data_IF_511262965286
#
_entry.id   IF_511262965286
#
_cell.length_a   1.000
_cell.length_b   1.000
_cell.length_c   1.000
_cell.angle_alpha   90.00
_cell.angle_beta   90.00
_cell.angle_gamma   90.00
#
_symmetry.space_group_name_H-M   'P 1'
#
loop_
_entity.id
_entity.type
_entity.pdbx_description
1 polymer ?
#
# COMPACT_ATOMS: atom_id res chain seq x y z
N UNK A 1 11.46 -13.16 -13.84
CA UNK A 1 12.05 -12.66 -12.88
C UNK A 1 11.04 -12.34 -12.02
N UNK A 2 10.53 -13.12 -10.94
CA UNK A 2 9.44 -12.47 -10.09
C UNK A 2 9.43 -10.63 -9.50
N UNK A 3 7.97 -9.97 -9.64
CA UNK A 3 8.06 -8.77 -9.25
C UNK A 3 8.91 -8.76 -7.75
N UNK A 4 8.56 -9.41 -6.73
CA UNK A 4 9.21 -9.62 -5.60
C UNK A 4 11.03 -9.19 -5.56
N UNK A 5 10.99 -10.50 -7.28
CA UNK A 5 13.18 -10.42 -6.70
C UNK A 5 13.28 -9.17 -7.53
N UNK A 6 12.63 -8.85 -8.55
CA UNK A 6 12.81 -7.52 -8.82
C UNK A 6 12.63 -6.34 -8.03
N UNK A 7 11.96 -6.44 -7.01
CA UNK A 7 11.85 -5.18 -6.16
C UNK A 7 13.20 -5.15 -5.54
N UNK A 8 13.22 -6.28 -5.06
CA UNK A 8 14.57 -6.06 -4.13
C UNK A 8 15.76 -5.93 -5.01
N UNK A 9 16.09 -5.96 -6.14
CA UNK A 9 17.27 -5.99 -6.75
C UNK A 9 17.06 -4.60 -6.99
N UNK A 10 16.26 -3.11 -7.50
CA UNK A 10 15.67 -2.56 -7.58
C UNK A 10 16.08 -1.34 -6.24
N UNK A 11 15.03 -1.54 -5.22
CA UNK A 11 15.29 -1.02 -3.79
C UNK A 11 16.81 -0.85 -2.99
N UNK A 12 17.65 -2.41 -3.02
CA UNK A 12 19.02 -2.19 -2.77
C UNK A 12 19.96 -1.22 -3.44
N UNK A 13 19.77 -0.67 -4.23
CA UNK A 13 20.20 0.01 -5.57
C UNK A 13 20.80 0.89 -4.57
N UNK A 14 21.99 1.53 -4.50
CA UNK A 14 22.89 2.41 -3.70
C UNK A 14 22.51 4.26 -4.10
N UNK A 15 22.02 4.98 -3.17
CA UNK A 15 21.24 4.49 -2.06
C UNK A 15 20.52 3.36 -1.27
N UNK A 16 20.59 2.65 -0.50
CA UNK A 16 19.83 1.61 -0.50
C UNK A 16 18.06 2.17 0.10
N UNK A 17 17.33 2.22 -0.34
CA UNK A 17 15.58 2.53 0.40
C UNK A 17 15.22 1.39 1.33
N UNK A 18 14.53 1.93 2.29
CA UNK A 18 13.77 1.14 3.26
C UNK A 18 11.89 0.85 2.90
N UNK A 19 11.18 0.08 3.39
CA UNK A 19 9.97 0.04 2.73
C UNK A 19 9.16 -0.96 4.01
N UNK A 20 7.98 0.11 4.23
CA UNK A 20 7.09 -0.01 5.29
C UNK A 20 5.54 -0.55 4.02
N UNK A 21 4.86 -1.18 4.92
CA UNK A 21 3.61 -1.73 3.97
C UNK A 21 2.36 -1.65 5.14
N UNK A 22 1.29 -0.92 4.74
CA UNK A 22 0.23 -0.45 5.25
C UNK A 22 -1.14 -1.24 5.03
N UNK A 23 -2.20 -2.03 5.12
CA UNK A 23 -3.02 -2.71 4.37
C UNK A 23 -4.18 -2.37 4.97
N UNK A 24 -5.20 -2.55 4.41
CA UNK A 24 -6.69 -2.67 4.94
C UNK A 24 -7.07 -4.03 4.21
N UNK A 25 -8.14 -3.70 2.91
CA UNK A 25 -8.70 -5.10 2.74
C UNK A 25 -7.81 -5.83 1.97
N UNK A 26 -6.54 -5.77 1.53
CA UNK A 26 -5.26 -6.91 1.13
C UNK A 26 -5.20 -7.61 2.42
N UNK A 27 -5.46 -7.96 4.01
CA UNK A 27 -4.86 -8.04 4.55
C UNK A 27 -3.49 -8.80 4.83
N UNK A 28 -2.35 -8.77 4.30
CA UNK A 28 -1.29 -9.16 4.74
C UNK A 28 -0.67 -9.71 3.29
N UNK A 29 -1.85 -10.11 2.01
CA UNK A 29 -1.47 -10.05 1.11
C UNK A 29 0.20 -9.22 0.26
N UNK A 30 0.27 -8.10 0.73
CA UNK A 30 0.85 -7.20 0.31
C UNK A 30 2.94 -7.66 0.86
N UNK A 31 2.59 -7.95 2.19
CA UNK A 31 3.51 -8.19 3.15
C UNK A 31 3.93 -9.78 2.42
N UNK A 32 3.15 -10.60 2.62
CA UNK A 32 3.58 -11.39 1.94
C UNK A 32 4.39 -11.81 0.91
N UNK A 33 3.93 -10.91 -0.28
CA UNK A 33 4.41 -10.89 -1.78
C UNK A 33 5.94 -9.64 -1.39
N UNK A 34 5.75 -8.73 -0.58
CA UNK A 34 7.37 -7.84 -0.25
C UNK A 34 8.41 -9.59 0.46
N UNK A 35 8.08 -9.95 1.20
CA UNK A 35 9.03 -11.00 2.10
C UNK A 35 9.23 -12.16 1.78
N UNK A 36 8.41 -12.47 0.31
CA UNK A 36 8.37 -13.72 -0.25
C UNK A 36 9.79 -14.28 -1.17
N UNK A 37 10.86 -12.87 -0.97
CA UNK A 37 12.00 -13.61 -1.75
C UNK A 37 13.45 -13.34 -0.31
N UNK A 38 14.23 -14.44 -0.46
CA UNK A 38 15.31 -14.54 0.87
C UNK A 38 15.94 -12.77 1.12
N UNK A 39 16.46 -12.82 1.75
CA UNK A 39 17.21 -11.35 2.29
C UNK A 39 16.15 -9.98 2.31
N UNK A 40 14.87 -10.29 2.06
CA UNK A 40 13.49 -9.16 2.89
C UNK A 40 13.85 -8.13 3.57
N UNK A 41 14.66 -8.96 4.61
CA UNK A 41 15.04 -7.68 5.68
C UNK A 41 16.04 -6.66 5.72
N UNK A 42 16.46 -6.79 4.38
CA UNK A 42 17.78 -5.77 3.87
C UNK A 42 17.04 -4.49 3.34
N UNK A 43 15.21 -4.03 3.60
CA UNK A 43 14.62 -3.34 3.04
C UNK A 43 13.48 -3.28 3.44
N UNK A 44 12.87 -4.23 3.90
CA UNK A 44 11.49 -4.54 4.72
C UNK A 44 11.65 -4.30 5.94
N UNK A 45 11.32 -2.92 6.27
CA UNK A 45 11.22 -2.83 7.68
C UNK A 45 9.81 -3.46 8.68
N UNK A 46 8.82 -2.85 8.18
CA UNK A 46 7.53 -3.47 8.66
C UNK A 46 6.32 -3.72 8.11
N UNK A 47 5.56 -3.71 8.49
CA UNK A 47 4.03 -3.72 7.80
C UNK A 47 2.95 -4.05 8.86
N UNK A 48 1.74 -3.45 8.46
CA UNK A 48 0.06 -3.69 9.40
C UNK A 48 -0.80 -3.86 8.68
N UNK A 49 -1.64 -4.37 9.19
CA UNK A 49 -2.99 -4.48 8.66
C UNK A 49 -4.19 -3.30 9.74
N UNK A 50 -4.47 -2.71 9.27
CA UNK A 50 -5.03 -1.20 9.83
C UNK A 50 -6.14 -1.53 9.40
N UNK A 51 -7.31 -2.56 10.04
CA UNK A 51 -8.37 -2.98 9.17
C UNK A 51 -9.47 -2.11 9.77
N UNK A 52 -10.09 -1.53 10.70
CA UNK A 52 -11.03 -0.89 11.00
C UNK A 52 -10.96 1.16 11.02
N UNK A 53 -11.74 1.75 10.94
CA UNK A 53 -10.95 3.19 10.86
C UNK A 53 -10.81 3.83 12.61
N UNK A 54 -10.66 3.15 13.50
CA UNK A 54 -10.12 3.29 15.12
C UNK A 54 -8.79 2.97 14.51
N UNK A 55 -8.41 1.77 14.31
CA UNK A 55 -7.04 1.28 14.02
C UNK A 55 -6.25 3.06 12.31
N UNK A 56 -6.84 2.66 11.92
CA UNK A 56 -6.13 3.85 10.44
C UNK A 56 -5.94 5.46 11.36
N UNK A 57 -6.69 5.89 12.00
CA UNK A 57 -6.30 7.16 12.79
C UNK A 57 -5.49 6.69 14.08
N UNK A 58 -5.69 5.77 14.80
CA UNK A 58 -4.78 5.34 15.97
C UNK A 58 -3.48 5.40 15.32
N UNK A 59 -2.99 4.62 15.01
CA UNK A 59 -1.70 3.68 13.79
C UNK A 59 -0.98 4.63 12.90
N UNK A 60 -2.20 5.21 12.30
CA UNK A 60 -1.07 5.84 10.70
C UNK A 60 -1.76 7.37 10.74
N UNK A 61 -2.82 7.91 11.70
CA UNK A 61 -3.18 9.46 11.92
C UNK A 61 -3.92 9.51 10.55
N UNK A 62 -5.05 8.56 10.07
CA UNK A 62 -5.81 8.94 9.13
C UNK A 62 -6.46 10.04 10.05
N UNK A 63 -7.13 11.02 8.84
CA UNK A 63 -8.09 11.89 9.02
C UNK A 63 -9.45 11.20 9.23
N UNK A 64 -9.90 10.82 10.90
CA UNK A 64 -11.06 10.61 11.40
C UNK A 64 -12.26 11.05 10.62
N UNK A 65 -12.63 12.77 10.45
CA UNK A 65 -13.86 12.75 9.65
C UNK A 65 -13.62 12.39 8.22
N UNK A 66 -12.62 13.10 7.36
CA UNK A 66 -12.51 12.31 6.04
C UNK A 66 -12.89 11.05 6.25
N UNK A 67 -12.55 10.33 6.72
CA UNK A 67 -12.18 8.77 6.53
C UNK A 67 -13.98 8.09 6.74
N UNK A 68 -14.23 8.60 8.30
CA UNK A 68 -15.71 8.07 8.25
C UNK A 68 -16.50 8.59 6.75
N UNK A 69 -16.53 9.71 6.75
CA UNK A 69 -17.23 10.31 5.07
C UNK A 69 -17.45 9.37 4.07
N UNK A 70 -16.40 8.82 3.70
CA UNK A 70 -16.20 7.51 2.88
C UNK A 70 -15.96 6.52 2.59
N UNK A 71 -16.11 5.78 3.98
CA UNK A 71 -16.20 4.83 4.72
C UNK A 71 -14.73 3.89 4.92
N UNK A 72 -13.98 5.05 5.03
CA UNK A 72 -12.61 4.54 4.91
C UNK A 72 -11.81 4.11 3.79
N UNK A 73 -12.65 4.40 2.19
CA UNK A 73 -12.31 4.37 0.73
C UNK A 73 -11.95 5.01 0.21
N UNK A 74 -11.16 5.81 -0.06
CA UNK A 74 -10.49 6.96 -1.18
C UNK A 74 -9.10 7.37 -1.34
N UNK A 75 -8.94 7.92 -2.28
CA UNK A 75 -7.60 8.20 -2.63
C UNK A 75 -6.83 8.95 -1.38
N UNK A 76 -7.36 9.94 -0.94
CA UNK A 76 -7.05 10.57 0.78
C UNK A 76 -6.52 9.64 1.82
N UNK A 77 -7.55 8.36 1.74
CA UNK A 77 -7.18 7.40 2.96
C UNK A 77 -6.15 6.84 2.89
N UNK A 78 -5.98 6.24 1.46
CA UNK A 78 -4.64 5.52 1.19
C UNK A 78 -3.25 6.54 1.02
N UNK A 79 -3.45 7.63 1.14
CA UNK A 79 -2.34 8.13 0.89
C UNK A 79 -2.01 8.89 2.58
N UNK A 80 -2.84 9.11 3.16
CA UNK A 80 -2.33 9.36 4.74
C UNK A 80 -2.23 7.96 5.35
N UNK A 81 -2.61 6.61 4.79
CA UNK A 81 -2.20 5.74 5.71
C UNK A 81 -0.70 5.32 5.20
N UNK A 82 -0.13 5.76 3.79
CA UNK A 82 1.27 5.36 3.40
C UNK A 82 2.02 6.41 4.35
N UNK A 83 1.57 7.98 4.26
CA UNK A 83 2.61 8.53 4.43
C UNK A 83 2.96 8.70 6.59
N UNK A 84 1.48 7.68 7.04
CA UNK A 84 1.34 7.46 8.39
C UNK A 84 2.21 5.91 8.48
N UNK A 85 2.17 5.13 7.66
CA UNK A 85 3.31 4.42 7.52
C UNK A 85 4.70 4.90 7.93
N UNK A 86 5.40 5.65 6.79
CA UNK A 86 6.10 5.95 7.02
C UNK A 86 6.73 6.99 8.07
N UNK A 87 5.72 7.58 8.98
CA UNK A 87 6.33 8.24 10.31
C UNK A 87 6.65 7.35 11.66
N UNK A 88 5.29 6.18 11.19
CA UNK A 88 5.70 5.49 12.40
C UNK A 88 6.77 3.99 12.29
N UNK A 89 7.19 3.92 11.24
CA UNK A 89 8.24 2.91 11.19
C UNK A 89 9.64 3.39 10.87
N UNK A 90 9.47 4.97 10.37
CA UNK A 90 10.89 5.29 9.86
C UNK A 90 11.42 4.88 8.60
N UNK A 91 10.79 4.40 7.63
CA UNK A 91 10.76 4.17 6.21
C UNK A 91 11.00 5.34 5.16
N UNK A 92 12.08 5.16 4.00
CA UNK A 92 12.09 5.87 2.96
C UNK A 92 10.62 5.51 2.02
N UNK A 93 9.96 4.52 2.00
CA UNK A 93 8.82 4.24 1.09
C UNK A 93 7.86 3.48 1.81
N UNK A 94 6.91 4.20 1.79
CA UNK A 94 5.19 3.21 2.20
C UNK A 94 4.39 2.60 0.95
N UNK A 95 4.26 1.65 0.75
CA UNK A 95 2.81 1.82 0.60
C UNK A 95 1.83 1.12 0.83
N UNK A 96 0.06 1.60 0.27
CA UNK A 96 -0.72 1.46 1.65
C UNK A 96 -2.20 0.76 0.44
N UNK A 97 -2.78 0.70 1.39
CA UNK A 97 -4.44 -0.19 0.28
C UNK A 97 -5.30 0.22 1.23
N UNK A 98 -6.68 0.60 0.55
CA UNK A 98 -7.63 0.37 1.16
C UNK A 98 -8.90 0.65 0.29
N UNK A 99 -9.70 -0.51 0.87
CA UNK A 99 -11.31 -0.72 -0.63
C UNK A 99 -12.08 -1.95 -0.05
N UNK A 100 -12.62 -1.94 -1.25
CA UNK A 100 -13.82 -3.33 -0.93
C UNK A 100 -12.85 -4.54 -1.63
N UNK A 101 -13.17 -5.62 -0.82
CA UNK A 101 -12.58 -7.06 -1.66
C UNK A 101 -13.87 -7.39 -2.20
N UNK A 102 -15.23 -6.77 -1.42
CA UNK A 102 -16.22 -7.37 -2.73
C UNK A 102 -17.79 -6.54 -2.70
N UNK A 103 -18.74 -6.99 -3.39
CA UNK A 103 -19.19 -6.21 -3.95
C UNK A 103 -20.15 -5.85 -2.06
N UNK A 104 -20.78 -4.48 -2.17
CA UNK A 104 -21.41 -3.70 -0.86
C UNK A 104 -22.81 -3.38 -1.43
N UNK A 105 -23.77 -4.10 -2.17
CA UNK A 105 -24.48 -3.32 -2.06
C UNK A 105 -25.64 -2.32 -1.76
N UNK A 106 -25.68 -2.53 -0.06
CA UNK A 106 -25.61 -1.58 1.01
C UNK A 106 -25.19 0.00 0.87
N UNK A 107 -24.21 -0.35 0.10
CA UNK A 107 -23.20 1.14 0.00
C UNK A 107 -23.36 1.67 -1.50
N UNK A 108 -23.67 0.86 -2.18
CA UNK A 108 -24.07 1.22 -3.70
C UNK A 108 -22.63 0.97 -4.15
N UNK A 109 -21.50 -0.27 -3.93
CA UNK A 109 -20.83 -0.68 -4.07
C UNK A 109 -20.96 -1.94 -5.08
N UNK A 110 -21.06 -2.05 -6.47
CA UNK A 110 -20.89 -2.93 -7.34
C UNK A 110 -19.63 -3.92 -8.00
N UNK A 111 -19.19 -2.95 -7.74
CA UNK A 111 -17.56 -3.59 -8.13
C UNK A 111 -16.29 -4.04 -7.08
N UNK A 112 -15.49 -4.64 -6.73
CA UNK A 112 -14.69 -4.91 -5.78
C UNK A 112 -13.57 -3.73 -6.11
N UNK A 113 -13.20 -2.78 -5.63
CA UNK A 113 -11.95 -2.06 -5.71
C UNK A 113 -11.38 -1.39 -4.58
N UNK A 114 -10.08 -1.25 -4.99
CA UNK A 114 -8.97 -0.68 -4.21
C UNK A 114 -8.36 1.01 -4.42
N UNK A 115 -8.37 1.95 -3.83
CA UNK A 115 -6.96 3.10 -3.69
C UNK A 115 -5.96 2.79 -3.29
N UNK A 116 -4.76 2.46 -3.89
CA UNK A 116 -3.40 2.13 -3.40
C UNK A 116 -2.96 3.88 -3.07
N UNK A 117 -1.70 3.83 -2.36
CA UNK A 117 -0.72 4.82 -2.40
C UNK A 117 0.45 4.69 -1.93
N UNK A 118 1.77 5.27 -2.65
CA UNK A 118 2.79 4.88 -2.95
C UNK A 118 3.75 6.27 -2.53
N UNK A 119 3.93 6.59 -1.45
CA UNK A 119 5.17 7.48 -0.24
C UNK A 119 6.21 7.48 0.08
N UNK A 120 7.02 8.14 -1.23
CA UNK A 120 8.55 8.41 -0.85
C UNK A 120 8.93 9.52 -0.16
N UNK A 121 9.91 9.45 0.89
CA UNK A 121 10.39 10.21 1.69
C UNK A 121 11.53 10.68 1.45
N UNK A 122 11.84 12.06 0.55
CA UNK A 122 13.21 12.20 0.15
C UNK A 122 13.93 12.92 1.65
N UNK A 123 15.44 12.95 1.60
CA UNK A 123 16.15 13.60 2.37
C UNK A 123 15.83 14.91 2.39
N UNK A 124 15.52 15.90 1.16
CA UNK A 124 15.33 17.38 1.79
C UNK A 124 13.31 17.12 2.57
N UNK A 125 13.12 16.36 3.04
CA UNK A 125 11.70 16.46 3.45
C UNK A 125 10.58 16.52 3.02
N UNK A 126 10.58 16.72 1.09
CA UNK A 126 9.24 16.66 0.10
C UNK A 126 9.22 14.97 0.55
N UNK A 127 7.84 14.45 0.80
CA UNK A 127 7.21 13.49 0.46
C UNK A 127 6.69 13.22 -1.29
N UNK A 128 6.80 12.37 -1.77
CA UNK A 128 6.79 12.45 -3.30
C UNK A 128 5.51 11.59 -3.41
N UNK A 129 4.08 11.12 -3.65
CA UNK A 129 2.97 10.45 -3.50
C UNK A 129 2.56 9.94 -4.80
N UNK A 130 2.36 8.97 -4.95
CA UNK A 130 1.65 8.07 -6.16
C UNK A 130 0.70 7.71 -5.65
N UNK A 131 -0.39 7.47 -6.35
CA UNK A 131 -1.81 7.18 -5.86
C UNK A 131 -2.55 6.29 -7.09
N UNK A 132 -3.34 5.25 -7.24
CA UNK A 132 -4.26 4.80 -8.25
C UNK A 132 -5.82 4.20 -7.53
N UNK A 133 -6.13 3.32 -8.28
CA UNK A 133 -7.53 3.11 -8.73
C UNK A 133 -7.05 1.40 -9.15
N UNK A 134 -7.80 0.38 -8.52
CA UNK A 134 -7.74 -0.92 -8.69
C UNK A 134 -9.30 -1.38 -8.85
N UNK A 135 -10.06 -1.75 -9.94
CA UNK A 135 -10.63 -2.27 -10.19
C UNK A 135 -10.56 -3.83 -10.70
N UNK A 136 -11.31 -4.30 -9.72
CA UNK A 136 -11.24 -6.56 -9.89
C UNK A 136 -12.74 -7.02 -10.13
N UNK A 137 -14.14 -6.73 -11.73
CA UNK A 137 -15.18 -6.74 -11.60
C UNK A 137 -15.26 -8.53 -11.43
N UNK A 138 -16.03 -8.86 -11.06
CA UNK A 138 -16.40 -10.46 -11.06
C UNK A 138 -15.69 -11.53 -10.30
N UNK A 139 -15.05 -11.19 -9.42
CA UNK A 139 -13.95 -11.26 -8.77
C UNK A 139 -14.40 -11.70 -7.10
N UNK A 140 -14.09 -13.12 -6.77
CA UNK A 140 -14.24 -13.47 -5.43
C UNK A 140 -13.14 -12.59 -4.40
N UNK A 141 -13.88 -12.57 -3.42
CA UNK A 141 -12.59 -11.53 -2.03
C UNK A 141 -11.53 -12.15 -1.99
N UNK A 142 -11.17 -13.09 -1.92
CA UNK A 142 -9.37 -13.89 -1.98
C UNK A 142 -9.00 -13.22 -3.21
N UNK A 143 -9.32 -13.52 -4.34
CA UNK A 143 -8.81 -13.43 -5.56
C UNK A 143 -8.97 -11.29 -5.48
N UNK A 144 -10.11 -10.65 -5.31
CA UNK A 144 -9.74 -9.03 -5.08
C UNK A 144 -8.10 -8.98 -4.34
N UNK A 145 -7.86 -9.59 -2.87
CA UNK A 145 -6.87 -9.33 -2.13
C UNK A 145 -5.93 -9.24 -3.26
N UNK A 146 -5.75 -10.39 -3.66
CA UNK A 146 -4.41 -10.59 -4.20
C UNK A 146 -3.81 -10.25 -5.40
N UNK A 147 -5.11 -9.95 -6.16
CA UNK A 147 -5.09 -8.39 -7.75
C UNK A 147 -4.38 -7.62 -7.06
N UNK A 148 -4.90 -7.00 -5.84
CA UNK A 148 -4.96 -5.69 -6.06
C UNK A 148 -3.64 -5.76 -5.23
N UNK A 149 -3.17 -6.63 -4.48
CA UNK A 149 -1.93 -6.73 -3.66
C UNK A 149 -0.52 -6.43 -4.77
N UNK A 150 -0.81 -7.38 -6.33
CA UNK A 150 -0.04 -7.37 -6.93
C UNK A 150 -0.23 -6.22 -8.19
N UNK A 151 -1.26 -5.50 -8.18
CA UNK A 151 -0.85 -4.44 -8.73
C UNK A 151 0.06 -3.29 -7.68
N UNK A 152 -0.10 -3.30 -6.67
CA UNK A 152 0.49 -2.28 -5.90
C UNK A 152 1.97 -2.70 -5.82
N UNK A 153 2.70 -4.33 -6.07
CA UNK A 153 3.89 -4.16 -5.88
C UNK A 153 4.17 -3.86 -7.10
N UNK A 154 3.57 -4.63 -8.60
CA UNK A 154 4.12 -3.80 -9.92
C UNK A 154 4.49 -2.60 -9.80
N UNK A 155 3.16 -0.95 -9.63
CA UNK A 155 3.38 -0.01 -9.58
C UNK A 155 4.79 0.45 -8.76
N UNK A 156 4.68 -0.36 -7.27
CA UNK A 156 6.30 -0.14 -6.58
C UNK A 156 7.49 -0.17 -7.43
N UNK A 157 7.39 -1.37 -8.43
CA UNK A 157 8.65 -1.86 -9.08
C UNK A 157 8.76 -1.12 -10.31
N UNK A 158 7.74 -0.25 -10.92
CA UNK A 158 7.93 0.82 -12.26
C UNK A 158 8.10 1.71 -11.85
N UNK A 159 7.66 2.34 -10.59
CA UNK A 159 8.33 4.08 -9.50
C UNK A 159 9.68 3.95 -9.29
N UNK A 160 10.02 2.41 -9.26
CA UNK A 160 11.30 2.11 -8.05
C UNK A 160 12.68 2.07 -9.90
N UNK A 161 11.85 1.52 -11.39
CA UNK A 161 12.85 1.52 -12.05
C UNK A 161 12.63 3.18 -12.98
N UNK A 162 11.97 4.01 -13.06
CA UNK A 162 11.90 5.21 -13.18
C UNK A 162 12.90 6.42 -12.66
N UNK A 163 12.27 6.27 -10.95
CA UNK A 163 13.31 7.23 -9.90
C UNK A 163 14.65 6.63 -9.60
N UNK A 164 14.93 5.52 -10.11
CA UNK A 164 16.44 5.17 -10.29
C UNK A 164 17.19 4.62 -11.36
N UNK A 165 16.48 4.91 -12.48
CA UNK A 165 17.32 4.50 -13.72
C UNK A 165 18.73 4.77 -14.24
#
# INVERSE_FOLDING_TARGET
MSTAAELKKLILRRPCLTLAVAESLTAGQVQVRVASVSGASGYFLCGLTAYTLEQKVKLLGVNRAHAKSVDCVSQRVAVEMAAGAIRLFGADLAVATTGYAEPAPKKKIRTPHAWWALCHRHRSGTAMVLSGLVEVPGADRVTVQERVAEAVLTELVQYLRESRA
#
